data_IF_973992492891
#
_entry.id   IF_973992492891
#
_cell.length_a   1.000
_cell.length_b   1.000
_cell.length_c   1.000
_cell.angle_alpha   90.00
_cell.angle_beta   90.00
_cell.angle_gamma   90.00
#
_symmetry.space_group_name_H-M   'P 1'
#
loop_
_entity.id
_entity.type
_entity.pdbx_description
1 polymer ?
#
# COMPACT_ATOMS: atom_id res chain seq x y z
N UNK A 1 14.14 22.67 21.36
CA UNK A 1 13.62 22.44 19.92
C UNK A 1 12.38 22.31 20.14
N UNK A 2 11.01 23.40 20.72
CA UNK A 2 9.97 23.37 21.00
C UNK A 2 9.08 23.04 20.02
N UNK A 3 8.88 21.69 18.84
CA UNK A 3 8.07 21.34 18.48
C UNK A 3 7.20 20.19 18.19
N UNK A 4 7.05 20.02 19.69
CA UNK A 4 6.76 19.08 21.13
C UNK A 4 5.44 19.71 21.74
N UNK A 5 4.96 20.06 20.97
CA UNK A 5 3.75 21.09 21.88
C UNK A 5 2.33 20.50 21.42
N UNK A 6 1.23 20.42 22.09
CA UNK A 6 -0.34 19.73 21.81
C UNK A 6 -0.33 21.13 20.75
N UNK A 7 -0.79 21.14 19.28
CA UNK A 7 -0.96 22.06 18.32
C UNK A 7 0.23 22.28 17.19
N UNK A 8 1.78 21.35 17.37
CA UNK A 8 2.69 21.35 16.45
C UNK A 8 2.84 20.74 14.94
N UNK A 9 3.31 20.88 14.03
CA UNK A 9 3.16 20.22 12.90
C UNK A 9 3.64 18.71 13.30
N UNK A 10 4.40 18.29 14.07
CA UNK A 10 4.08 17.09 14.20
C UNK A 10 3.31 15.99 15.14
N UNK A 11 2.16 17.11 15.84
CA UNK A 11 1.34 16.15 16.29
C UNK A 11 0.03 15.77 14.97
N UNK A 12 0.04 17.11 14.35
CA UNK A 12 -0.52 16.89 13.00
C UNK A 12 -0.57 15.79 12.25
N UNK A 13 0.99 15.76 11.74
CA UNK A 13 1.18 14.98 10.90
C UNK A 13 1.32 13.54 11.52
N UNK A 14 1.41 12.99 12.57
CA UNK A 14 1.22 11.70 13.93
C UNK A 14 -0.26 11.72 13.27
N UNK A 15 -1.23 12.63 14.10
CA UNK A 15 -2.48 11.91 13.26
C UNK A 15 -3.17 11.35 12.10
N UNK A 16 -2.53 12.38 11.05
CA UNK A 16 -2.64 12.27 9.67
C UNK A 16 -2.56 10.80 9.56
N UNK A 17 -0.95 10.01 9.53
CA UNK A 17 -0.53 8.64 9.81
C UNK A 17 -1.07 8.19 10.49
N UNK A 18 -1.77 7.83 11.91
CA UNK A 18 -2.57 7.58 12.39
C UNK A 18 -4.38 7.31 12.06
N UNK A 19 -4.87 7.97 11.56
CA UNK A 19 -6.46 8.27 10.48
C UNK A 19 -5.90 7.77 9.18
N UNK A 20 -4.72 8.03 8.42
CA UNK A 20 -4.54 6.95 7.62
C UNK A 20 -4.64 5.47 7.52
N UNK A 21 -3.45 5.25 8.57
CA UNK A 21 -3.97 3.51 8.91
C UNK A 21 -4.87 3.09 9.02
N UNK A 22 -5.80 3.58 9.97
CA UNK A 22 -7.10 2.98 10.75
C UNK A 22 -8.04 3.01 9.85
N UNK A 23 -8.18 4.05 8.60
CA UNK A 23 -9.01 4.52 7.24
C UNK A 23 -8.70 3.24 6.11
N UNK A 24 -7.38 3.10 6.04
CA UNK A 24 -6.55 1.84 4.80
C UNK A 24 -7.14 0.96 5.20
N UNK A 25 -7.25 0.32 7.22
CA UNK A 25 -7.81 -0.89 7.56
C UNK A 25 -9.46 -1.31 7.18
N UNK A 26 -9.91 -0.09 7.57
CA UNK A 26 -11.41 0.10 6.87
C UNK A 26 -11.51 -0.37 5.86
N UNK A 27 -10.95 0.17 4.85
CA UNK A 27 -10.89 0.00 3.35
C UNK A 27 -10.38 -1.17 2.88
N UNK A 28 -9.17 -2.26 3.42
CA UNK A 28 -8.70 -3.46 2.82
C UNK A 28 -10.09 -4.18 3.69
N UNK A 29 -10.21 -4.29 4.99
CA UNK A 29 -11.69 -5.06 5.56
C UNK A 29 -13.08 -5.29 4.48
N UNK A 30 -13.22 -4.07 4.20
CA UNK A 30 -14.41 -3.70 3.37
C UNK A 30 -13.92 -4.76 2.10
N UNK A 31 -12.82 -4.18 1.61
CA UNK A 31 -13.16 -4.23 0.02
C UNK A 31 -12.45 -6.07 0.11
N UNK A 32 -11.56 -7.00 1.00
CA UNK A 32 -11.70 -8.36 1.04
C UNK A 32 -12.92 -8.85 1.46
N UNK A 33 -14.15 -8.42 2.22
CA UNK A 33 -15.73 -8.45 2.35
C UNK A 33 -16.11 -8.65 1.37
N UNK A 34 -16.62 -7.79 0.34
CA UNK A 34 -16.74 -7.28 -1.00
C UNK A 34 -15.88 -8.75 -2.12
N UNK A 35 -14.70 -8.71 -2.18
CA UNK A 35 -14.21 -9.50 -2.78
C UNK A 35 -14.86 -11.15 -2.49
N UNK A 36 -14.92 -11.63 -1.15
CA UNK A 36 -15.53 -12.63 -0.80
C UNK A 36 -17.10 -12.70 -1.08
N UNK A 37 -17.67 -11.87 -1.08
CA UNK A 37 -18.82 -11.75 -1.63
C UNK A 37 -19.16 -11.87 -3.15
N UNK A 38 -18.47 -11.30 -4.02
CA UNK A 38 -18.68 -11.70 -5.32
C UNK A 38 -18.16 -12.82 -5.71
N UNK A 39 -16.82 -13.28 -5.20
CA UNK A 39 -16.37 -14.76 -5.50
C UNK A 39 -17.44 -15.79 -5.19
N UNK A 40 -18.29 -16.08 -3.80
CA UNK A 40 -18.95 -16.83 -3.27
C UNK A 40 -20.15 -16.72 -4.25
N UNK A 41 -20.57 -15.46 -4.88
CA UNK A 41 -21.45 -15.06 -5.47
C UNK A 41 -21.69 -15.80 -7.04
N UNK A 42 -20.43 -15.56 -7.38
CA UNK A 42 -19.75 -16.26 -8.76
C UNK A 42 -20.05 -17.74 -9.13
N UNK A 43 -19.81 -18.59 -7.59
CA UNK A 43 -20.20 -19.55 -7.71
C UNK A 43 -21.91 -20.36 -7.54
N UNK A 44 -22.42 -19.19 -7.48
CA UNK A 44 -24.01 -19.26 -7.27
C UNK A 44 -24.77 -18.67 -7.25
N UNK A 45 -24.78 -17.58 -8.68
CA UNK A 45 -25.48 -16.20 -9.39
C UNK A 45 -27.10 -16.13 -9.02
N UNK A 46 -27.91 -17.23 -9.15
CA UNK A 46 -28.89 -17.90 -8.82
C UNK A 46 -29.08 -17.07 -7.45
N UNK A 47 -28.07 -17.42 -6.56
CA UNK A 47 -29.04 -16.77 -5.39
C UNK A 47 -29.37 -15.31 -4.41
N UNK A 48 -28.64 -14.44 -5.95
CA UNK A 48 -28.96 -12.59 -5.95
C UNK A 48 -29.72 -12.60 -7.03
N UNK A 49 -29.55 -12.85 -8.04
CA UNK A 49 -30.22 -13.35 -9.22
C UNK A 49 -31.27 -12.28 -9.07
N UNK A 50 -32.53 -12.86 -9.07
CA UNK A 50 -33.72 -12.63 -8.30
C UNK A 50 -33.69 -11.36 -7.85
N UNK A 51 -32.66 -10.67 -6.75
CA UNK A 51 -32.77 -9.38 -5.79
C UNK A 51 -32.31 -8.16 -6.59
N UNK A 52 -31.40 -8.74 -7.73
CA UNK A 52 -30.63 -7.68 -8.65
C UNK A 52 -31.44 -7.26 -9.72
N UNK A 53 -31.27 -6.22 -10.09
CA UNK A 53 -31.64 -6.15 -11.39
C UNK A 53 -30.78 -7.06 -12.44
N UNK A 54 -31.51 -6.91 -13.57
CA UNK A 54 -31.48 -8.37 -14.87
C UNK A 54 -29.75 -7.80 -15.06
N UNK A 55 -29.81 -6.73 -15.51
CA UNK A 55 -28.30 -6.21 -15.90
C UNK A 55 -27.04 -6.62 -14.86
N UNK A 56 -27.25 -6.65 -13.35
CA UNK A 56 -26.73 -6.51 -12.68
C UNK A 56 -26.18 -8.29 -12.44
N UNK A 57 -26.81 -8.89 -12.51
CA UNK A 57 -27.27 -10.44 -12.46
C UNK A 57 -26.70 -11.07 -14.14
N UNK A 58 -26.92 -10.34 -14.90
CA UNK A 58 -25.87 -10.59 -16.44
C UNK A 58 -24.64 -10.36 -16.23
N UNK A 59 -24.37 -9.74 -15.70
CA UNK A 59 -22.76 -9.24 -15.37
C UNK A 59 -21.87 -10.14 -14.15
N UNK A 60 -22.65 -10.36 -13.41
CA UNK A 60 -22.24 -11.19 -12.41
C UNK A 60 -22.10 -12.75 -12.90
N UNK A 61 -23.32 -13.01 -13.60
CA UNK A 61 -23.26 -14.63 -14.76
C UNK A 61 -21.47 -14.50 -15.26
N UNK A 62 -21.31 -13.37 -16.18
CA UNK A 62 -20.61 -13.48 -17.17
C UNK A 62 -19.37 -13.39 -16.68
N UNK A 63 -19.19 -11.93 -15.98
CA UNK A 63 -17.50 -11.67 -15.21
C UNK A 63 -17.49 -11.91 -13.71
N UNK A 64 -18.25 -12.57 -13.12
CA UNK A 64 -18.32 -12.71 -11.72
C UNK A 64 -17.25 -13.31 -10.88
N UNK A 65 -16.29 -14.29 -11.44
CA UNK A 65 -15.27 -15.04 -10.67
C UNK A 65 -13.69 -14.09 -11.13
N UNK A 66 -13.87 -13.36 -12.73
CA UNK A 66 -12.77 -12.45 -13.23
C UNK A 66 -13.03 -11.46 -12.16
N UNK A 67 -13.85 -10.73 -11.92
CA UNK A 67 -14.47 -9.49 -11.17
C UNK A 67 -13.60 -9.79 -9.87
N UNK A 68 -13.98 -10.83 -9.05
CA UNK A 68 -13.56 -11.23 -7.93
C UNK A 68 -11.99 -11.31 -8.13
N UNK A 69 -11.22 -12.13 -8.84
CA UNK A 69 -9.71 -11.76 -8.97
C UNK A 69 -9.25 -10.22 -8.88
N UNK A 70 -10.01 -9.72 -9.63
CA UNK A 70 -9.59 -8.17 -9.84
C UNK A 70 -9.69 -7.24 -8.63
N UNK A 71 -10.88 -7.74 -8.02
CA UNK A 71 -11.49 -7.06 -6.46
C UNK A 71 -9.74 -7.81 -5.64
N UNK A 72 -9.94 -9.06 -5.39
CA UNK A 72 -9.14 -9.61 -4.63
C UNK A 72 -7.21 -9.20 -4.95
N UNK A 73 -6.97 -9.08 -6.35
CA UNK A 73 -6.05 -8.23 -6.63
C UNK A 73 -5.61 -6.68 -6.13
N UNK A 74 -6.94 -5.78 -6.08
CA UNK A 74 -6.78 -4.54 -5.28
C UNK A 74 -6.18 -4.84 -3.88
N UNK A 75 -7.19 -5.81 -3.13
CA UNK A 75 -7.35 -5.82 -1.86
C UNK A 75 -5.95 -6.16 -1.33
N UNK A 76 -4.85 -7.03 -2.43
CA UNK A 76 -3.61 -7.63 -1.99
C UNK A 76 -3.54 -6.11 -1.80
N UNK A 77 -2.89 -5.57 -2.51
CA UNK A 77 -2.17 -4.50 -3.52
C UNK A 77 -2.16 -3.33 -2.17
N UNK A 78 -3.37 -2.97 -1.68
CA UNK A 78 -3.53 -2.08 -0.02
C UNK A 78 -3.01 -2.57 0.46
N UNK A 79 -2.80 -3.77 0.82
CA UNK A 79 -1.88 -4.65 1.68
C UNK A 79 -0.46 -3.66 1.82
N UNK A 80 -0.20 -3.59 0.56
CA UNK A 80 1.46 -2.76 0.48
C UNK A 80 1.08 -1.58 1.04
N UNK A 81 -0.02 -0.70 0.61
CA UNK A 81 0.28 0.51 1.11
C UNK A 81 0.17 0.55 2.44
N UNK A 82 -0.49 -0.22 2.99
CA UNK A 82 -0.59 -0.52 4.33
C UNK A 82 0.48 -1.01 4.90
N UNK A 83 1.75 -1.33 4.27
CA UNK A 83 2.61 -1.85 5.04
C UNK A 83 3.93 -0.67 5.13
N UNK A 84 3.49 0.28 3.94
CA UNK A 84 4.19 1.88 4.06
C UNK A 84 4.23 2.57 5.13
N UNK A 85 2.86 2.37 5.41
CA UNK A 85 1.82 3.71 6.24
C UNK A 85 2.28 3.11 7.45
N UNK A 86 2.18 1.69 8.06
CA UNK A 86 2.71 1.17 8.96
C UNK A 86 4.75 1.30 9.70
N UNK A 87 5.13 1.05 8.59
CA UNK A 87 6.68 1.57 8.67
C UNK A 87 7.22 3.24 9.03
N UNK A 88 6.44 3.94 7.90
CA UNK A 88 6.27 5.87 7.83
C UNK A 88 5.61 5.70 9.51
N UNK A 89 4.91 5.12 10.09
CA UNK A 89 4.30 5.43 11.52
C UNK A 89 5.55 5.83 12.44
N UNK A 90 6.13 4.03 12.04
CA UNK A 90 7.19 3.69 13.05
C UNK A 90 8.38 4.40 12.84
N UNK A 91 9.02 5.02 11.47
CA UNK A 91 9.90 6.03 11.59
C UNK A 91 9.71 7.67 12.09
N UNK A 92 8.43 8.20 12.05
CA UNK A 92 8.07 9.12 12.87
C UNK A 92 8.06 9.17 14.21
N UNK A 93 7.48 7.97 15.02
CA UNK A 93 7.70 7.73 16.17
C UNK A 93 8.89 7.60 16.63
N UNK A 94 10.29 7.34 15.75
CA UNK A 94 11.60 7.42 16.78
C UNK A 94 12.07 9.07 15.86
N UNK A 95 11.30 9.54 15.14
CA UNK A 95 11.66 11.15 14.97
C UNK A 95 11.41 11.72 16.45
N UNK A 96 10.02 11.92 16.79
CA UNK A 96 9.42 12.20 17.56
C UNK A 96 9.93 11.82 18.91
N UNK A 97 10.74 10.73 19.26
CA UNK A 97 12.03 10.43 20.62
C UNK A 97 12.97 11.34 20.30
N UNK A 98 13.29 12.11 18.95
CA UNK A 98 14.74 12.42 19.05
C UNK A 98 15.91 12.02 18.15
N UNK A 99 15.47 10.48 17.71
CA UNK A 99 16.48 9.40 17.35
C UNK A 99 15.90 9.33 15.67
N UNK A 100 15.86 9.80 14.45
CA UNK A 100 15.90 9.46 13.49
C UNK A 100 16.49 8.89 12.78
N UNK A 101 17.96 9.03 13.09
CA UNK A 101 19.07 8.02 12.09
C UNK A 101 19.16 6.76 12.95
N UNK A 102 18.06 6.02 14.03
CA UNK A 102 18.21 4.85 14.60
C UNK A 102 18.02 3.63 13.77
N UNK A 103 19.46 2.83 13.50
CA UNK A 103 19.46 1.26 12.82
C UNK A 103 18.50 0.92 11.89
N UNK A 104 17.22 0.67 13.24
CA UNK A 104 15.86 0.23 12.50
C UNK A 104 15.30 0.81 11.61
N UNK A 105 15.32 2.44 11.35
CA UNK A 105 14.77 3.06 10.12
C UNK A 105 15.18 3.21 8.68
N UNK A 106 16.47 2.52 8.95
CA UNK A 106 17.18 2.11 7.63
C UNK A 106 16.59 0.95 7.12
N UNK A 107 16.38 0.12 7.97
CA UNK A 107 15.83 -1.52 7.66
C UNK A 107 14.51 -0.98 7.16
N UNK A 108 13.52 -0.42 7.75
CA UNK A 108 12.21 0.04 7.50
C UNK A 108 11.99 1.20 6.19
N UNK A 109 13.43 1.47 5.67
CA UNK A 109 13.20 2.66 4.50
C UNK A 109 13.17 1.67 3.54
N UNK A 110 14.34 0.70 4.14
CA UNK A 110 14.93 -0.22 2.81
C UNK A 110 13.68 -1.16 2.65
N UNK A 111 13.28 -2.01 3.08
CA UNK A 111 11.46 -2.86 3.06
C UNK A 111 10.41 -1.63 2.70
N UNK A 112 10.43 -0.56 2.81
CA UNK A 112 9.09 0.34 1.72
C UNK A 112 10.04 0.30 0.78
N UNK A 113 10.98 0.46 0.36
CA UNK A 113 11.64 0.31 -1.05
C UNK A 113 11.50 -1.06 -1.80
N UNK A 114 11.57 -2.02 -1.43
CA UNK A 114 11.04 -2.90 -1.32
C UNK A 114 9.47 -3.47 -2.04
N UNK A 115 8.69 -2.87 -0.98
CA UNK A 115 7.15 -2.86 -1.22
C UNK A 115 6.94 -1.89 -2.32
N UNK A 116 7.33 -0.72 -2.76
CA UNK A 116 6.85 0.10 -3.28
C UNK A 116 7.19 -0.90 -5.15
N UNK A 117 8.56 -1.25 -4.65
CA UNK A 117 8.54 -1.80 -6.14
C UNK A 117 8.17 -3.27 -6.21
N UNK A 118 7.10 -3.94 -5.35
CA UNK A 118 6.52 -5.27 -5.40
C UNK A 118 5.18 -4.65 -5.80
N UNK A 119 5.11 -3.41 -5.24
CA UNK A 119 3.54 -2.82 -5.71
C UNK A 119 3.45 -2.45 -7.01
N UNK A 120 5.00 -2.21 -7.98
CA UNK A 120 4.56 -1.39 -9.47
C UNK A 120 4.66 -3.04 -10.08
N UNK A 121 5.59 -4.03 -9.47
CA UNK A 121 5.44 -5.20 -10.69
C UNK A 121 4.08 -6.08 -10.19
N UNK A 122 3.37 -5.49 -9.08
CA UNK A 122 2.47 -6.42 -8.91
C UNK A 122 0.69 -6.02 -9.69
N UNK A 123 1.07 -4.25 -10.15
CA UNK A 123 0.48 -3.37 -10.61
C UNK A 123 0.63 -3.87 -12.47
N UNK A 124 1.54 -3.96 -12.69
CA UNK A 124 1.67 -4.64 -14.34
C UNK A 124 0.81 -6.43 -14.19
N UNK A 125 1.29 -7.21 -13.57
CA UNK A 125 0.58 -8.36 -13.30
C UNK A 125 -0.57 -8.52 -12.75
N UNK A 126 -1.20 -7.64 -12.18
CA UNK A 126 -2.38 -7.43 -12.66
C UNK A 126 -3.49 -6.91 -13.07
N UNK A 127 -2.50 -5.83 -14.55
CA UNK A 127 -3.30 -5.40 -15.73
C UNK A 127 -3.27 -6.62 -16.48
N UNK A 128 -2.31 -7.12 -16.27
CA UNK A 128 -2.09 -8.44 -17.77
C UNK A 128 -3.34 -9.14 -17.18
N UNK A 129 -3.73 -9.26 -15.82
CA UNK A 129 -4.52 -10.62 -15.49
C UNK A 129 -6.27 -10.37 -15.74
N UNK A 130 -6.47 -9.00 -15.62
CA UNK A 130 -7.54 -8.55 -15.66
C UNK A 130 -7.89 -8.43 -16.79
N UNK A 131 -6.97 -8.01 -17.96
CA UNK A 131 -7.10 -8.83 -19.66
C UNK A 131 -7.47 -9.38 -20.15
N UNK A 132 -7.01 -10.91 -19.47
CA UNK A 132 -7.01 -12.08 -19.37
C UNK A 132 -8.41 -12.61 -19.74
N UNK A 133 -8.98 -12.33 -18.00
CA UNK A 133 -10.26 -13.11 -17.56
C UNK A 133 -11.17 -12.01 -17.82
N UNK A 134 -11.47 -10.79 -18.19
CA UNK A 134 -12.47 -9.51 -17.87
C UNK A 134 -12.51 -9.20 -19.46
N UNK A 135 -11.53 -9.54 -20.78
CA UNK A 135 -11.73 -9.10 -21.50
C UNK A 135 -11.76 -7.33 -22.10
N UNK A 136 -11.74 -6.95 -21.19
CA UNK A 136 -11.39 -5.33 -21.36
C UNK A 136 -10.35 -4.87 -22.28
N UNK A 137 -11.23 -3.65 -23.19
CA UNK A 137 -10.20 -2.78 -23.77
C UNK A 137 -9.35 -2.22 -22.85
N UNK A 138 -8.30 -1.86 -23.29
CA UNK A 138 -6.80 -0.96 -23.13
C UNK A 138 -7.46 0.11 -21.75
N UNK A 139 -7.04 -0.52 -20.97
CA UNK A 139 -6.78 0.28 -19.26
C UNK A 139 -5.12 0.29 -19.32
N UNK A 140 -4.90 1.73 -19.46
CA UNK A 140 -3.55 1.70 -19.75
C UNK A 140 -2.33 1.91 -18.56
N UNK A 141 -3.59 1.43 -17.70
CA UNK A 141 -2.75 1.05 -16.11
C UNK A 141 -1.84 0.02 -16.11
N UNK A 142 -1.14 -0.49 -16.76
CA UNK A 142 -0.12 -1.42 -17.12
C UNK A 142 0.80 -1.28 -17.66
N UNK A 143 1.04 0.30 -18.11
CA UNK A 143 2.25 0.64 -18.88
C UNK A 143 3.32 1.30 -18.13
N UNK A 144 4.09 0.50 -18.72
CA UNK A 144 5.82 1.18 -17.90
C UNK A 144 6.15 2.76 -17.43
N UNK A 145 5.93 2.59 -16.13
CA UNK A 145 6.39 4.33 -15.87
C UNK A 145 7.58 4.45 -15.11
N UNK A 146 8.39 4.83 -15.32
CA UNK A 146 9.57 5.32 -15.51
C UNK A 146 10.00 6.08 -14.14
N UNK A 147 8.59 7.07 -14.10
CA UNK A 147 8.40 7.88 -12.62
C UNK A 147 8.34 7.03 -10.93
N UNK A 148 7.83 5.93 -11.34
CA UNK A 148 7.22 5.01 -10.51
C UNK A 148 8.97 4.35 -9.86
N UNK A 149 9.13 3.46 -11.08
CA UNK A 149 10.87 2.79 -10.91
C UNK A 149 11.70 4.24 -10.42
N UNK A 150 11.76 5.85 -10.49
CA UNK A 150 12.57 6.22 -9.99
C UNK A 150 12.15 6.59 -8.57
N UNK A 151 11.11 6.85 -8.49
CA UNK A 151 10.54 6.84 -6.68
C UNK A 151 11.43 5.91 -6.16
N UNK A 152 10.85 4.66 -6.36
CA UNK A 152 11.84 3.02 -5.91
C UNK A 152 13.57 3.74 -5.37
N UNK A 153 14.02 3.67 -6.48
CA UNK A 153 15.16 4.05 -6.11
C UNK A 153 15.63 5.51 -4.97
N UNK A 154 14.74 6.17 -5.35
CA UNK A 154 14.78 7.42 -4.53
C UNK A 154 14.83 6.88 -3.16
N UNK A 155 13.67 6.09 -2.55
CA UNK A 155 13.64 5.84 -1.52
C UNK A 155 14.62 4.61 -1.11
N UNK A 156 15.78 3.35 -2.19
CA UNK A 156 16.28 2.93 -1.80
C UNK A 156 17.48 4.00 -1.29
N UNK A 157 18.24 5.27 -1.81
CA UNK A 157 19.02 5.49 -1.97
C UNK A 157 19.35 6.48 -0.49
N UNK A 158 17.60 7.02 -0.18
CA UNK A 158 17.38 7.83 1.20
C UNK A 158 17.63 6.53 2.34
N UNK A 159 17.33 5.48 1.98
CA UNK A 159 17.90 4.53 2.77
C UNK A 159 18.97 4.60 3.16
N UNK A 160 19.97 3.84 2.26
CA UNK A 160 21.32 4.08 2.25
C UNK A 160 22.14 5.64 3.01
N UNK A 161 21.48 6.90 2.32
CA UNK A 161 22.01 7.98 3.37
C UNK A 161 21.44 7.62 4.76
N UNK A 162 20.33 7.26 5.08
CA UNK A 162 20.49 7.10 6.83
C UNK A 162 21.18 6.18 7.35
N UNK A 163 21.70 5.17 6.51
CA UNK A 163 22.86 4.18 7.33
C UNK A 163 23.84 4.90 7.28
N UNK A 164 24.62 6.19 6.28
CA UNK A 164 25.71 6.94 6.60
C UNK A 164 25.45 7.55 7.41
N UNK A 165 24.39 8.49 7.52
CA UNK A 165 24.19 9.37 9.00
C UNK A 165 24.07 8.17 10.43
N UNK A 166 23.81 7.26 10.67
CA UNK A 166 23.69 6.86 11.34
C UNK A 166 25.10 5.97 11.88
N UNK A 167 26.16 5.51 10.66
CA UNK A 167 27.64 5.57 10.82
C UNK A 167 28.16 6.81 11.57
N UNK A 168 28.10 8.23 10.92
CA UNK A 168 28.54 9.09 11.48
C UNK A 168 28.19 9.53 12.64
N UNK A 169 27.14 9.04 13.31
CA UNK A 169 26.67 9.88 14.75
C UNK A 169 27.56 8.61 15.79
N UNK A 170 27.72 6.99 15.47
CA UNK A 170 28.48 6.17 16.24
C UNK A 170 30.16 6.48 15.91
N UNK A 171 30.56 7.07 15.23
CA UNK A 171 32.21 7.48 14.79
C UNK A 171 31.92 9.11 15.75
N UNK A 172 30.88 10.05 15.73
CA UNK A 172 31.06 11.41 16.78
C UNK A 172 30.90 10.42 17.97
N UNK A 173 30.00 9.60 18.70
CA UNK A 173 30.11 9.22 20.00
C UNK A 173 31.01 8.76 20.80
N UNK A 174 31.90 8.27 19.89
CA UNK A 174 33.27 7.31 20.45
C UNK A 174 34.61 8.62 20.67
N UNK A 175 34.38 9.70 19.95
CA UNK A 175 35.30 10.52 19.91
C UNK A 175 35.39 11.87 21.09
N UNK A 176 34.23 11.38 22.06
CA UNK A 176 33.66 12.04 23.41
C UNK A 176 34.13 11.47 24.79
#
# INVERSE_FOLDING_TARGET
MRALGPGSVSSFLKIILDVSYYALWVWVSFLALVTVLVLLLSFNPDLLASMLPAEAAGMLRKYGAGAAVALGGWALMSGGWMAIVERLRKIFATMILGDPFHPDNVRRLRVMGVVLACLEIGRYVLSALTRILVGGEKSSEGSFTLTAWFSVLVVFVLAEVFREGARLRREAELTI
#
